data_IF_773980634221
#
_entry.id   IF_773980634221
#
_cell.length_a   1.000
_cell.length_b   1.000
_cell.length_c   1.000
_cell.angle_alpha   90.00
_cell.angle_beta   90.00
_cell.angle_gamma   90.00
#
_symmetry.space_group_name_H-M   'P 1'
#
loop_
_entity.id
_entity.type
_entity.pdbx_description
1 polymer ?
#
# COMPACT_ATOMS: atom_id res chain seq x y z
N UNK A 1 -6.08 -15.89 -8.70
CA UNK A 1 -4.82 -16.16 -8.51
C UNK A 1 -4.09 -17.59 -8.38
N UNK A 2 -4.06 -18.52 -7.96
CA UNK A 2 -3.93 -19.58 -7.31
C UNK A 2 -4.42 -20.41 -8.91
N UNK A 3 -4.93 -19.93 -9.90
CA UNK A 3 -4.63 -20.56 -10.66
C UNK A 3 -3.49 -20.38 -11.90
N UNK A 4 -2.91 -19.81 -11.49
CA UNK A 4 -1.59 -18.85 -12.51
C UNK A 4 -0.30 -19.27 -11.58
N UNK A 5 0.68 -19.48 -12.50
CA UNK A 5 1.99 -19.77 -11.53
C UNK A 5 2.35 -18.87 -11.24
N UNK A 6 3.13 -19.33 -10.01
CA UNK A 6 4.24 -18.38 -9.28
C UNK A 6 5.13 -17.55 -10.25
N UNK A 7 5.61 -16.40 -9.43
CA UNK A 7 6.22 -15.41 -10.42
C UNK A 7 6.51 -14.27 -9.70
N UNK A 8 8.25 -14.01 -9.66
CA UNK A 8 8.84 -13.05 -9.25
C UNK A 8 8.60 -11.66 -9.95
N UNK A 9 8.38 -11.50 -10.82
CA UNK A 9 7.54 -10.25 -11.54
C UNK A 9 6.12 -9.37 -11.27
N UNK A 10 6.36 -8.28 -11.06
CA UNK A 10 5.16 -7.48 -10.79
C UNK A 10 4.18 -8.13 -12.04
N UNK A 11 2.98 -8.37 -11.53
CA UNK A 11 1.72 -8.87 -12.85
C UNK A 11 0.97 -8.10 -12.78
N UNK A 12 0.31 -7.28 -11.91
CA UNK A 12 -0.92 -6.40 -11.26
C UNK A 12 -0.60 -5.95 -9.64
N UNK A 13 -1.53 -4.81 -9.66
CA UNK A 13 -1.66 -3.92 -8.42
C UNK A 13 -2.93 -4.24 -8.20
N UNK A 14 -3.62 -4.63 -7.08
CA UNK A 14 -4.39 -4.09 -6.35
C UNK A 14 -4.76 -2.54 -5.56
N UNK A 15 -4.71 -1.85 -5.84
CA UNK A 15 -4.85 -0.37 -5.24
C UNK A 15 -6.11 -0.38 -4.88
N UNK A 16 -6.60 -0.02 -3.46
CA UNK A 16 -7.80 0.28 -2.79
C UNK A 16 -7.13 1.54 -2.22
N UNK A 17 -8.06 2.51 -2.03
CA UNK A 17 -8.05 3.72 -1.34
C UNK A 17 -9.63 3.68 -0.47
N UNK A 18 -9.12 4.39 1.15
CA UNK A 18 -10.52 4.30 1.97
C UNK A 18 -10.81 2.85 2.00
N UNK A 19 -9.78 2.63 2.84
CA UNK A 19 -10.00 0.84 2.76
C UNK A 19 -10.78 1.03 4.27
N UNK A 20 -11.38 1.99 5.11
CA UNK A 20 -12.46 2.29 6.01
C UNK A 20 -13.59 1.32 5.70
N UNK A 21 -13.94 0.55 6.80
CA UNK A 21 -15.40 -0.36 6.87
C UNK A 21 -14.55 -1.79 6.14
N UNK A 22 -13.71 -1.95 5.62
CA UNK A 22 -13.61 -2.88 4.62
C UNK A 22 -12.23 -3.58 5.60
N UNK A 23 -11.98 -3.12 6.73
CA UNK A 23 -10.76 -3.79 7.30
C UNK A 23 -10.29 -3.46 8.37
N UNK A 24 -12.06 -3.88 9.49
CA UNK A 24 -12.00 -3.24 10.74
C UNK A 24 -11.32 -4.15 11.32
N UNK A 25 -10.83 -3.72 13.25
CA UNK A 25 -9.75 -4.65 13.72
C UNK A 25 -11.27 -5.47 14.51
N UNK A 26 -12.39 -5.51 14.77
CA UNK A 26 -13.15 -6.33 15.60
C UNK A 26 -14.46 -6.76 14.45
N UNK A 27 -14.84 -6.83 13.62
CA UNK A 27 -16.31 -7.00 13.05
C UNK A 27 -15.07 -7.84 11.70
N UNK A 28 -16.15 -8.60 10.88
CA UNK A 28 -15.37 -9.66 10.04
C UNK A 28 -16.30 -9.32 8.88
N UNK A 29 -16.34 -8.15 7.85
CA UNK A 29 -16.78 -8.12 6.58
C UNK A 29 -16.58 -9.13 5.89
N UNK A 30 -17.19 -9.24 4.32
CA UNK A 30 -17.27 -10.33 3.69
C UNK A 30 -15.39 -9.85 3.18
N UNK A 31 -15.23 -8.85 2.99
CA UNK A 31 -13.91 -8.33 2.23
C UNK A 31 -12.76 -8.87 3.51
N UNK A 32 -12.79 -8.91 4.46
CA UNK A 32 -11.62 -8.87 5.23
C UNK A 32 -10.56 -10.11 5.44
N UNK A 33 -11.54 -11.49 5.16
CA UNK A 33 -10.94 -12.60 4.66
C UNK A 33 -10.10 -12.68 3.90
N UNK A 34 -10.65 -12.53 2.44
CA UNK A 34 -9.99 -11.97 1.03
C UNK A 34 -9.00 -11.37 1.37
N UNK A 35 -8.81 -10.44 1.95
CA UNK A 35 -7.92 -8.73 2.05
C UNK A 35 -6.45 -9.77 2.71
N UNK A 36 -7.18 -10.44 4.01
CA UNK A 36 -6.08 -11.28 4.90
C UNK A 36 -5.45 -12.02 3.63
N UNK A 37 -5.56 -13.03 2.75
CA UNK A 37 -5.33 -13.76 2.06
C UNK A 37 -4.24 -13.25 0.67
N UNK A 38 -4.62 -12.07 0.90
CA UNK A 38 -4.43 -11.12 -0.48
C UNK A 38 -2.99 -10.43 0.06
N UNK A 39 -2.76 -10.26 1.07
CA UNK A 39 -1.91 -9.70 2.12
C UNK A 39 -0.29 -10.74 2.38
N UNK A 40 -1.23 -12.34 2.27
CA UNK A 40 -0.28 -12.97 2.80
C UNK A 40 0.26 -13.83 1.41
N UNK A 41 -0.45 -13.95 0.57
CA UNK A 41 -0.27 -14.20 -0.83
C UNK A 41 0.05 -13.71 -2.03
N UNK A 42 -0.44 -13.01 -2.26
CA UNK A 42 -0.50 -12.38 -3.08
C UNK A 42 0.71 -12.06 -4.34
N UNK A 43 1.72 -11.66 -3.36
CA UNK A 43 3.29 -11.44 -3.95
C UNK A 43 3.47 -12.77 -4.44
N UNK A 44 3.05 -14.07 -4.08
CA UNK A 44 3.91 -14.87 -4.68
C UNK A 44 3.55 -15.14 -6.11
N UNK A 45 2.34 -14.53 -6.85
CA UNK A 45 1.57 -14.55 -7.68
C UNK A 45 1.44 -13.21 -8.86
N UNK A 46 2.91 -12.62 -8.16
CA UNK A 46 3.09 -11.27 -9.14
C UNK A 46 2.20 -10.09 -8.84
N UNK A 47 1.24 -9.87 -7.70
CA UNK A 47 0.14 -9.14 -6.84
C UNK A 47 0.61 -7.97 -6.23
N UNK A 48 0.84 -6.99 -6.57
CA UNK A 48 1.18 -5.71 -4.96
C UNK A 48 -0.46 -5.60 -4.75
N UNK A 49 -0.24 -5.56 -3.58
CA UNK A 49 -1.11 -5.06 -2.85
C UNK A 49 -0.94 -3.39 -2.16
N UNK A 50 -2.18 -2.39 -2.18
CA UNK A 50 -1.59 -1.37 -2.07
C UNK A 50 -2.51 -0.51 -1.36
N UNK A 51 -2.62 -0.42 -0.03
CA UNK A 51 -4.28 -0.26 0.83
C UNK A 51 -4.04 1.27 1.72
N UNK A 52 -4.86 2.58 1.10
CA UNK A 52 -4.56 3.62 1.96
C UNK A 52 -5.78 4.10 2.50
N UNK A 53 -5.64 5.04 3.85
CA UNK A 53 -6.65 5.45 4.62
C UNK A 53 -6.39 6.69 5.24
N UNK A 54 -7.34 7.53 6.10
CA UNK A 54 -7.22 8.61 6.44
C UNK A 54 -7.46 8.08 8.02
N UNK A 55 -8.14 7.01 8.62
CA UNK A 55 -8.57 7.06 9.55
C UNK A 55 -7.42 5.53 10.22
N UNK A 56 -6.15 5.81 10.81
CA UNK A 56 -5.87 4.67 10.79
C UNK A 56 -5.90 3.88 12.23
N UNK A 57 -6.78 4.33 13.23
CA UNK A 57 -7.40 3.71 13.88
C UNK A 57 -8.25 2.84 14.24
N UNK A 58 -8.75 2.63 12.96
CA UNK A 58 -9.91 2.22 12.56
C UNK A 58 -9.71 1.01 11.40
N UNK A 59 -8.37 0.26 11.64
CA UNK A 59 -7.90 -0.58 10.70
C UNK A 59 -7.48 -2.09 11.84
N UNK A 60 -7.15 -3.17 11.39
CA UNK A 60 -6.50 -4.24 11.63
C UNK A 60 -5.14 -4.64 11.44
N UNK A 61 -5.07 -4.05 12.59
CA UNK A 61 -3.29 -4.07 12.18
C UNK A 61 -2.35 -4.97 12.54
N UNK A 62 -2.91 -6.36 13.04
CA UNK A 62 -2.81 -7.82 13.01
C UNK A 62 -2.74 -7.85 11.71
N UNK A 63 -3.78 -8.01 10.56
CA UNK A 63 -3.82 -8.17 9.68
C UNK A 63 -2.75 -7.49 8.63
N UNK A 64 -2.29 -6.49 9.16
CA UNK A 64 -1.31 -5.70 8.19
C UNK A 64 -0.12 -5.61 8.66
N UNK A 65 0.38 -6.67 9.97
CA UNK A 65 1.73 -6.73 9.83
C UNK A 65 2.67 -7.70 8.60
N UNK A 66 1.45 -8.13 7.61
CA UNK A 66 1.87 -8.63 6.52
C UNK A 66 2.17 -7.71 5.29
N UNK A 67 2.13 -6.26 6.01
CA UNK A 67 2.76 -5.56 4.79
C UNK A 67 3.80 -4.86 5.11
N UNK A 68 5.20 -5.16 4.06
CA UNK A 68 6.31 -4.89 3.87
C UNK A 68 6.84 -3.48 4.03
N UNK A 69 6.02 -2.72 3.32
CA UNK A 69 6.55 -1.27 3.39
C UNK A 69 4.92 -0.19 3.63
N UNK A 70 5.47 0.68 4.08
CA UNK A 70 4.87 1.77 4.62
C UNK A 70 5.16 3.36 4.25
N UNK A 71 3.59 3.83 3.81
CA UNK A 71 3.95 5.08 3.79
C UNK A 71 2.87 6.08 5.21
N UNK A 72 3.38 7.07 5.91
CA UNK A 72 2.74 7.34 6.41
C UNK A 72 3.30 9.02 6.36
N UNK A 73 2.41 9.58 6.59
CA UNK A 73 1.47 10.93 6.19
C UNK A 73 1.53 11.75 7.95
N UNK A 74 1.73 13.05 7.56
CA UNK A 74 1.28 13.99 9.03
C UNK A 74 -0.06 12.94 9.73
N UNK A 75 -0.26 12.68 11.07
CA UNK A 75 -0.96 12.37 11.68
C UNK A 75 -1.46 13.71 12.83
N UNK A 76 -2.94 13.72 12.83
CA UNK A 76 -3.59 14.37 13.74
C UNK A 76 -3.40 14.00 15.02
N UNK A 77 -4.04 12.95 15.76
CA UNK A 77 -4.05 12.92 17.27
C UNK A 77 -2.71 11.65 17.53
N UNK A 78 -2.64 11.93 18.80
CA UNK A 78 -1.62 10.98 19.95
C UNK A 78 -2.29 9.08 19.43
N UNK A 79 -3.34 9.19 19.65
CA UNK A 79 -4.13 8.05 19.19
C UNK A 79 -3.83 7.03 17.76
N UNK A 80 -3.93 7.79 16.75
CA UNK A 80 -3.27 7.51 15.34
C UNK A 80 -2.14 7.15 15.61
N UNK A 81 -0.99 8.00 16.12
CA UNK A 81 0.81 8.08 16.19
C UNK A 81 0.81 6.51 17.07
N UNK A 82 -0.08 6.35 18.09
CA UNK A 82 0.31 5.13 18.79
C UNK A 82 -0.10 3.81 18.01
N UNK A 83 -1.31 3.95 17.64
CA UNK A 83 -1.86 3.44 16.46
C UNK A 83 -0.98 2.89 15.40
N UNK A 84 -0.28 3.39 14.67
CA UNK A 84 0.45 3.61 13.42
C UNK A 84 1.89 2.48 14.22
N UNK A 85 2.45 3.05 14.87
CA UNK A 85 3.41 2.63 16.01
C UNK A 85 3.78 0.90 16.24
N UNK A 86 2.35 0.78 16.71
CA UNK A 86 1.75 -0.46 17.11
C UNK A 86 1.95 -1.24 15.67
N UNK A 87 1.39 -0.61 14.83
CA UNK A 87 1.71 -1.56 13.16
C UNK A 87 3.18 -1.51 13.13
N UNK A 88 3.86 -0.80 12.95
CA UNK A 88 4.85 -1.10 12.14
C UNK A 88 6.33 -1.78 13.18
N UNK A 89 5.53 -1.61 14.34
CA UNK A 89 6.28 -2.79 15.22
C UNK A 89 6.42 -4.44 15.22
N UNK A 90 4.75 -4.28 14.96
CA UNK A 90 4.37 -5.77 14.44
C UNK A 90 4.43 -6.02 13.12
N UNK A 91 5.09 -4.76 12.09
CA UNK A 91 5.37 -5.65 10.68
C UNK A 91 7.18 -5.92 10.68
N UNK A 92 7.99 -5.26 11.83
CA UNK A 92 9.33 -5.31 12.11
C UNK A 92 9.15 -6.45 12.31
N UNK A 93 8.39 -7.14 13.66
CA UNK A 93 9.05 -8.13 14.47
C UNK A 93 8.33 -8.95 13.63
N UNK A 94 7.50 -9.05 12.58
CA UNK A 94 6.98 -10.25 11.89
C UNK A 94 8.13 -10.32 10.39
N UNK A 95 8.89 -9.09 10.02
CA UNK A 95 10.18 -9.71 9.16
C UNK A 95 11.18 -10.20 9.63
N UNK A 96 11.51 -10.12 11.52
CA UNK A 96 12.38 -10.20 11.70
C UNK A 96 13.28 -8.89 12.31
N UNK A 97 13.19 -8.02 11.74
CA UNK A 97 13.66 -6.63 11.79
C UNK A 97 13.91 -5.80 13.24
N UNK A 98 14.80 -5.24 13.57
CA UNK A 98 14.20 -4.40 14.26
C UNK A 98 13.54 -3.17 14.12
N UNK A 99 13.10 -2.59 15.65
CA UNK A 99 11.79 -1.37 15.78
C UNK A 99 12.98 -0.30 16.85
N UNK A 100 13.20 0.69 16.47
CA UNK A 100 13.02 2.09 17.16
C UNK A 100 12.11 2.68 17.36
N UNK A 101 11.31 2.45 18.09
CA UNK A 101 9.74 2.95 18.85
C UNK A 101 10.45 4.69 19.04
N UNK A 102 11.26 4.84 19.67
CA UNK A 102 11.66 6.31 20.12
C UNK A 102 11.91 7.43 18.79
N UNK A 103 13.22 6.49 18.70
CA UNK A 103 12.89 7.01 16.86
C UNK A 103 12.16 7.93 16.01
N UNK A 104 11.04 6.65 15.48
CA UNK A 104 10.36 6.55 15.31
C UNK A 104 8.74 7.63 15.80
N UNK A 105 8.73 8.00 16.83
CA UNK A 105 7.82 8.71 17.47
C UNK A 105 8.40 10.27 17.41
N UNK A 106 9.25 10.54 17.86
CA UNK A 106 9.97 11.47 17.17
C UNK A 106 9.96 12.16 15.98
N UNK A 107 10.34 11.17 14.80
CA UNK A 107 9.90 11.39 13.31
C UNK A 107 8.12 11.70 13.23
N UNK A 108 7.53 10.88 13.86
CA UNK A 108 6.01 10.82 13.33
C UNK A 108 5.64 12.46 13.95
N UNK A 109 5.82 12.70 15.06
CA UNK A 109 5.29 14.22 15.54
C UNK A 109 6.05 15.03 14.96
N UNK A 110 7.66 15.07 14.69
CA UNK A 110 8.08 16.45 13.21
C UNK A 110 7.20 16.31 11.94
N UNK A 111 6.57 15.62 11.25
CA UNK A 111 6.22 15.72 10.30
C UNK A 111 5.49 16.62 9.82
N UNK A 112 5.78 17.81 8.72
CA UNK A 112 5.43 18.67 8.33
C UNK A 112 4.39 18.09 7.24
N UNK A 113 3.30 19.07 6.46
CA UNK A 113 2.42 19.04 5.84
C UNK A 113 3.68 18.48 4.31
N UNK A 114 3.32 17.58 3.88
CA UNK A 114 3.30 16.80 2.59
C UNK A 114 4.97 16.03 3.18
N UNK A 115 5.36 16.23 3.89
CA UNK A 115 6.57 15.88 4.44
C UNK A 115 5.75 13.77 4.76
N UNK A 116 6.53 13.11 4.25
CA UNK A 116 5.83 11.08 4.32
C UNK A 116 7.85 10.81 5.00
N UNK A 117 6.64 9.83 5.74
CA UNK A 117 7.82 8.80 6.61
C UNK A 117 7.43 7.34 5.58
N UNK A 118 8.77 6.78 4.80
CA UNK A 118 8.69 5.36 4.21
C UNK A 118 9.42 4.58 5.43
N UNK A 119 8.48 3.53 5.79
CA UNK A 119 8.78 2.37 6.39
C UNK A 119 8.58 1.44 5.59
N UNK A 120 10.61 0.56 5.33
CA UNK A 120 10.47 -0.72 4.45
C UNK A 120 10.89 -1.70 5.45
N UNK A 121 10.35 -2.74 6.06
CA UNK A 121 10.94 -4.03 6.77
C UNK A 121 12.55 -4.64 6.67
N UNK A 122 12.59 -4.05 4.94
CA UNK A 122 13.32 -4.81 3.94
C UNK A 122 15.06 -3.91 4.34
N UNK A 123 14.58 -2.83 4.75
CA UNK A 123 15.56 -1.74 5.05
C UNK A 123 15.83 -1.43 6.43
N UNK A 124 17.60 -0.73 6.89
CA UNK A 124 18.02 -0.80 7.78
C UNK A 124 17.37 0.35 8.68
N UNK A 125 16.69 1.56 7.56
CA UNK A 125 16.54 3.31 8.21
C UNK A 125 14.94 3.44 7.57
N UNK A 126 14.14 3.91 8.27
CA UNK A 126 13.28 4.62 7.39
C UNK A 126 13.70 6.01 6.68
N UNK A 127 12.76 6.06 5.61
CA UNK A 127 13.30 7.24 4.59
C UNK A 127 11.88 8.55 4.72
N UNK A 128 12.74 9.54 5.12
CA UNK A 128 11.63 10.59 5.05
C UNK A 128 11.95 11.21 3.69
N UNK A 129 10.68 11.75 3.17
CA UNK A 129 10.60 12.43 1.84
C UNK A 129 9.53 13.59 1.64
N UNK A 130 9.35 14.29 0.68
CA UNK A 130 8.62 15.34 0.28
C UNK A 130 8.22 15.20 -1.00
N UNK A 131 6.71 15.74 -1.37
CA UNK A 131 6.40 15.26 -2.85
C UNK A 131 6.59 16.65 -3.08
N UNK A 132 7.40 16.10 -4.55
CA UNK A 132 7.20 17.41 -5.38
C UNK A 132 5.93 18.05 -6.04
N UNK A 133 6.05 19.20 -5.90
CA UNK A 133 4.16 20.60 -6.62
C UNK A 133 4.01 19.66 -8.17
N UNK A 134 3.35 19.30 -7.99
CA UNK A 134 2.80 18.28 -9.69
C UNK A 134 1.15 19.60 -9.29
N UNK A 135 1.30 20.13 -10.77
CA UNK A 135 -0.62 20.40 -11.05
C UNK A 135 -1.18 19.18 -11.74
N UNK A 136 -2.03 18.67 -10.81
CA UNK A 136 -3.01 17.65 -11.96
C UNK A 136 -4.35 18.06 -11.98
N UNK A 137 -4.81 18.11 -13.49
CA UNK A 137 -6.79 18.06 -13.43
C UNK A 137 -7.56 16.88 -13.54
N UNK A 138 -7.98 17.23 -12.64
CA UNK A 138 -8.70 15.84 -12.61
C UNK A 138 -10.93 16.57 -13.02
N UNK A 139 -10.82 15.99 -14.01
CA UNK A 139 -12.09 16.27 -14.52
C UNK A 139 -13.55 16.04 -13.76
N UNK A 140 -13.01 14.91 -12.78
CA UNK A 140 -14.71 14.96 -12.00
C UNK A 140 -15.11 13.46 -12.97
N UNK A 141 -16.14 13.14 -12.35
CA UNK A 141 -16.80 11.94 -12.98
C UNK A 141 -17.23 11.96 -14.57
N UNK A 142 -16.53 10.45 -14.84
CA UNK A 142 -16.48 10.69 -16.28
C UNK A 142 -18.29 10.28 -16.60
N UNK A 143 -18.55 11.17 -17.71
CA UNK A 143 -19.67 10.65 -18.73
C UNK A 143 -19.78 9.31 -19.18
N UNK A 144 -21.03 8.99 -19.41
CA UNK A 144 -21.23 7.44 -20.05
C UNK A 144 -20.26 7.10 -21.56
N UNK A 145 -20.69 8.32 -22.02
CA UNK A 145 -19.75 8.75 -23.63
C UNK A 145 -18.17 8.53 -23.46
N UNK A 146 -17.58 9.13 -22.41
CA UNK A 146 -16.35 8.79 -22.10
C UNK A 146 -15.79 7.33 -21.72
N UNK A 147 -17.05 7.07 -20.71
CA UNK A 147 -16.02 5.39 -20.46
C UNK A 147 -16.66 4.87 -21.54
N UNK A 148 -17.44 4.88 -22.56
CA UNK A 148 -17.88 3.92 -23.61
C UNK A 148 -16.41 3.94 -24.62
N UNK A 149 -16.02 5.33 -24.88
CA UNK A 149 -14.25 5.74 -25.15
C UNK A 149 -13.60 4.57 -25.07
N UNK A 150 -13.26 5.13 -23.70
CA UNK A 150 -12.46 3.95 -22.67
C UNK A 150 -12.44 2.34 -22.48
N UNK A 151 -13.47 2.09 -22.50
CA UNK A 151 -13.89 1.14 -22.71
C UNK A 151 -14.01 0.31 -24.20
N UNK A 152 -14.17 0.73 -25.45
CA UNK A 152 -13.84 0.61 -26.65
C UNK A 152 -12.28 0.38 -26.77
N UNK A 153 -11.74 -0.24 -26.60
CA UNK A 153 -10.19 -1.32 -26.92
C UNK A 153 -9.42 -0.71 -27.41
N UNK A 154 -8.56 -0.27 -27.06
CA UNK A 154 -7.15 0.43 -27.80
C UNK A 154 -6.87 -0.76 -29.09
N UNK A 155 -6.48 -0.52 -29.99
CA UNK A 155 -5.90 -2.11 -30.88
C UNK A 155 -4.42 -2.83 -29.80
N UNK A 156 -4.60 -3.66 -29.77
CA UNK A 156 -3.75 -4.21 -28.69
C UNK A 156 -2.02 -4.08 -29.15
N UNK A 157 -1.59 -3.25 -28.98
CA UNK A 157 0.31 -2.86 -28.87
C UNK A 157 0.67 -4.33 -28.74
N UNK A 158 0.99 -5.07 -29.64
CA UNK A 158 2.16 -6.24 -29.27
C UNK A 158 3.23 -5.61 -29.06
N UNK A 159 3.10 -5.95 -27.40
CA UNK A 159 4.66 -5.70 -26.89
C UNK A 159 5.49 -6.83 -27.90
N UNK A 160 6.61 -5.82 -28.40
CA UNK A 160 8.05 -6.58 -29.64
C UNK A 160 8.64 -7.87 -27.77
N UNK A 161 8.75 -8.72 -28.51
CA UNK A 161 9.70 -9.44 -27.90
C UNK A 161 10.63 -9.36 -27.47
N UNK A 162 10.96 -9.57 -26.13
CA UNK A 162 12.23 -8.82 -25.30
C UNK A 162 13.72 -9.21 -26.31
N UNK A 163 14.23 -8.44 -26.44
CA UNK A 163 15.35 -8.25 -27.21
C UNK A 163 16.35 -9.40 -26.55
N UNK A 164 16.94 -10.57 -27.21
CA UNK A 164 17.75 -11.19 -26.76
C UNK A 164 19.22 -10.76 -26.53
N UNK A 165 19.69 -10.30 -25.51
CA UNK A 165 20.87 -9.31 -25.05
C UNK A 165 22.05 -10.80 -24.45
N UNK A 166 21.99 -11.66 -25.73
CA UNK A 166 23.40 -12.35 -25.92
C UNK A 166 24.24 -11.93 -27.11
N UNK A 167 25.19 -11.03 -26.70
CA UNK A 167 26.74 -10.71 -27.00
C UNK A 167 27.20 -10.29 -25.87
#
# INVERSE_FOLDING_TARGET
MRTQPGTASLRAILYMDEIFGYFPPVMNPPSKAPLLTLLKQARAFGLGVVLSTQNPVDLDYKGLSNTGTWFIGRLQTERDKARVIEGLEGASAAAGAGFDRARTEQILAGLGSRVFLMNNVHEEEPVLFQTRWALSYLAGPLTREQIARLAAAPPRVRRAPPRDRRR
#
